data_IF_992443627670
#
_entry.id   IF_992443627670
#
_cell.length_a   1.000
_cell.length_b   1.000
_cell.length_c   1.000
_cell.angle_alpha   90.00
_cell.angle_beta   90.00
_cell.angle_gamma   90.00
#
_symmetry.space_group_name_H-M   'P 1'
#
loop_
_entity.id
_entity.type
_entity.pdbx_description
1 polymer ?
#
# COMPACT_ATOMS: atom_id res chain seq x y z
N UNK A 1 33.38 9.60 -10.28
CA UNK A 1 31.87 10.31 -10.72
C UNK A 1 31.00 9.54 -10.67
N UNK A 2 29.88 9.84 -9.47
CA UNK A 2 28.77 8.77 -9.24
C UNK A 2 28.03 9.12 -10.69
N UNK A 3 27.34 7.58 -10.62
CA UNK A 3 26.49 7.89 -11.93
C UNK A 3 25.08 8.17 -11.53
N UNK A 4 24.66 8.55 -12.52
CA UNK A 4 23.14 9.37 -13.01
C UNK A 4 22.40 8.60 -12.59
N UNK A 5 22.44 7.18 -12.02
CA UNK A 5 21.38 5.84 -11.30
C UNK A 5 20.92 6.73 -10.46
N UNK A 6 22.08 6.86 -9.56
CA UNK A 6 21.84 7.49 -8.19
C UNK A 6 20.78 8.75 -8.10
N UNK A 7 20.66 9.62 -8.79
CA UNK A 7 19.94 10.74 -8.67
C UNK A 7 18.41 10.07 -9.52
N UNK A 8 18.41 9.03 -10.04
CA UNK A 8 17.05 8.23 -10.26
C UNK A 8 16.40 8.09 -9.33
N UNK A 9 16.68 7.47 -8.35
CA UNK A 9 16.16 6.58 -6.90
C UNK A 9 15.82 7.72 -5.79
N UNK A 10 16.81 8.97 -5.73
CA UNK A 10 16.07 10.20 -4.85
C UNK A 10 14.71 10.67 -5.31
N UNK A 11 14.89 10.66 -6.24
CA UNK A 11 13.86 12.28 -6.42
C UNK A 11 12.37 11.69 -6.32
N UNK A 12 12.31 10.38 -5.93
CA UNK A 12 10.71 10.39 -5.85
C UNK A 12 10.58 10.24 -4.56
N UNK A 13 11.61 10.08 -3.73
CA UNK A 13 11.11 10.29 -1.88
C UNK A 13 11.28 11.45 -1.21
N UNK A 14 12.27 12.75 -1.92
CA UNK A 14 12.20 13.93 -1.09
C UNK A 14 11.74 15.09 -1.56
N UNK A 15 10.52 14.56 -2.41
CA UNK A 15 9.29 15.81 -3.52
C UNK A 15 8.54 16.12 -2.48
N UNK A 16 8.35 15.04 -1.10
CA UNK A 16 7.15 14.89 -0.51
C UNK A 16 7.47 15.65 1.22
N UNK A 17 8.21 16.46 1.18
CA UNK A 17 9.13 17.02 2.52
C UNK A 17 8.92 18.21 3.08
N UNK A 18 9.43 19.46 2.06
CA UNK A 18 9.56 20.35 2.51
C UNK A 18 9.00 22.04 2.14
N UNK A 19 7.62 22.69 2.54
CA UNK A 19 6.99 23.34 2.52
C UNK A 19 6.83 24.48 3.72
N UNK A 20 8.04 25.86 3.28
CA UNK A 20 8.38 26.55 4.89
C UNK A 20 7.03 27.57 4.65
N UNK A 21 7.54 28.03 6.08
CA UNK A 21 6.16 29.18 6.80
C UNK A 21 6.34 30.53 6.52
N UNK A 22 5.17 31.39 6.06
CA UNK A 22 4.94 32.23 6.35
C UNK A 22 3.82 32.87 7.04
N UNK A 23 3.83 34.01 8.01
CA UNK A 23 2.27 34.67 8.53
C UNK A 23 1.40 35.06 8.05
N UNK A 24 0.36 35.60 8.97
CA UNK A 24 -0.60 36.26 8.74
C UNK A 24 -2.17 36.33 9.00
N UNK A 25 -2.58 36.54 10.32
CA UNK A 25 -3.73 37.06 10.26
C UNK A 25 -4.91 36.72 10.34
N UNK A 26 -6.23 36.74 11.47
CA UNK A 26 -7.57 36.93 10.95
C UNK A 26 -8.41 36.19 11.86
N UNK A 27 -9.05 36.91 13.21
CA UNK A 27 -9.69 36.19 14.05
C UNK A 27 -11.04 36.15 13.86
N UNK A 28 -11.90 35.08 13.66
CA UNK A 28 -13.59 36.05 13.41
C UNK A 28 -14.38 34.89 14.10
N UNK A 29 -14.88 34.99 15.26
CA UNK A 29 -15.59 34.29 16.13
C UNK A 29 -17.47 34.12 15.93
N UNK A 30 -17.72 32.62 15.14
CA UNK A 30 -19.18 32.04 15.18
C UNK A 30 -19.71 31.44 16.33
N UNK A 31 -21.00 32.42 16.97
CA UNK A 31 -22.04 31.35 18.07
C UNK A 31 -22.04 30.41 17.91
N UNK A 32 -22.56 28.91 18.74
CA UNK A 32 -22.81 27.73 18.82
C UNK A 32 -24.57 28.45 18.95
N UNK A 33 -24.91 27.20 17.28
CA UNK A 33 -26.42 27.01 17.10
C UNK A 33 -26.68 25.74 18.01
N UNK A 34 -28.13 25.50 19.03
CA UNK A 34 -28.11 24.57 19.79
C UNK A 34 -28.71 23.83 18.92
N UNK A 35 -28.53 22.54 19.10
CA UNK A 35 -29.32 21.29 18.53
C UNK A 35 -29.83 20.50 19.36
N UNK A 36 -30.81 19.67 19.63
CA UNK A 36 -31.52 18.95 20.66
C UNK A 36 -31.11 17.42 20.62
N UNK A 37 -31.64 17.11 21.95
CA UNK A 37 -31.28 15.61 22.06
C UNK A 37 -32.24 14.37 21.58
N UNK A 38 -30.93 13.67 20.90
CA UNK A 38 -32.11 12.34 20.56
C UNK A 38 -31.17 11.14 21.61
N UNK A 39 -32.38 10.42 22.06
CA UNK A 39 -31.75 9.25 23.14
C UNK A 39 -31.77 8.42 22.69
N UNK A 40 -30.39 7.82 23.08
CA UNK A 40 -29.85 6.62 23.33
C UNK A 40 -30.57 5.42 22.23
N UNK A 41 -29.36 5.23 21.63
CA UNK A 41 -28.81 3.94 21.00
C UNK A 41 -27.80 3.31 22.09
N UNK A 42 -27.54 2.66 23.15
CA UNK A 42 -26.56 2.00 23.84
C UNK A 42 -26.03 1.05 22.65
N UNK A 43 -24.94 0.81 22.11
CA UNK A 43 -24.19 0.22 21.53
C UNK A 43 -22.90 0.28 22.25
N UNK A 44 -22.41 -0.86 23.43
CA UNK A 44 -21.73 -1.40 24.00
C UNK A 44 -20.35 -1.15 22.96
N UNK A 45 -19.51 -0.08 23.82
CA UNK A 45 -18.36 0.06 23.25
C UNK A 45 -17.44 -1.32 23.47
N UNK A 46 -17.30 -2.25 22.33
CA UNK A 46 -16.14 -3.15 22.06
C UNK A 46 -14.82 -2.57 22.74
N UNK A 47 -14.57 -2.59 23.54
CA UNK A 47 -12.96 -2.36 23.71
C UNK A 47 -12.36 -2.63 22.08
N UNK A 48 -11.67 -1.29 22.11
CA UNK A 48 -11.35 -1.09 20.50
C UNK A 48 -9.55 -2.47 20.54
N UNK A 49 -9.54 -3.21 19.71
CA UNK A 49 -8.18 -4.09 20.02
C UNK A 49 -6.97 -2.93 19.83
N UNK A 50 -5.88 -3.39 20.93
CA UNK A 50 -4.89 -2.59 21.20
C UNK A 50 -3.74 -2.85 20.06
N UNK A 51 -3.68 -1.84 18.89
CA UNK A 51 -2.50 -1.96 18.14
C UNK A 51 -1.39 -1.50 18.78
N UNK A 52 0.02 -2.46 18.56
CA UNK A 52 1.08 -2.02 18.95
C UNK A 52 1.79 -0.72 18.92
N UNK A 53 1.29 -0.49 17.57
CA UNK A 53 2.25 0.60 17.37
C UNK A 53 0.65 1.92 17.25
N UNK A 54 -0.06 1.41 17.39
CA UNK A 54 -1.05 3.26 17.32
C UNK A 54 -0.59 4.70 17.73
N UNK A 55 -0.54 5.24 16.86
CA UNK A 55 -0.50 6.42 16.79
C UNK A 55 -1.39 7.09 18.34
N UNK A 56 -0.48 7.93 19.31
CA UNK A 56 -1.63 8.02 20.49
C UNK A 56 -2.08 8.99 20.77
N UNK A 57 -3.39 8.87 19.63
CA UNK A 57 -4.41 10.31 19.66
C UNK A 57 -5.75 9.76 19.83
N UNK A 58 -6.04 9.50 20.78
CA UNK A 58 -7.59 9.42 21.10
C UNK A 58 -7.65 10.69 21.95
N UNK A 59 -7.92 11.64 20.68
CA UNK A 59 -8.58 13.51 20.94
C UNK A 59 -10.12 12.88 20.71
N UNK A 60 -11.07 13.07 21.45
CA UNK A 60 -12.44 13.67 21.33
C UNK A 60 -13.01 14.51 19.99
N UNK A 61 -11.87 15.21 19.61
CA UNK A 61 -11.80 16.49 19.11
C UNK A 61 -11.19 16.42 17.73
N UNK A 62 -12.00 16.78 16.49
CA UNK A 62 -10.96 17.03 15.31
C UNK A 62 -10.25 18.04 14.94
N UNK A 63 -9.12 17.74 14.58
CA UNK A 63 -7.79 18.71 14.36
C UNK A 63 -7.85 19.56 12.86
N UNK A 64 -9.16 20.38 12.86
CA UNK A 64 -9.72 20.63 10.78
C UNK A 64 -8.56 21.18 10.17
N UNK A 65 -7.12 21.75 10.91
CA UNK A 65 -6.11 22.03 9.98
C UNK A 65 -5.16 20.66 9.60
N UNK A 66 -4.77 19.58 10.21
CA UNK A 66 -4.79 18.14 9.90
C UNK A 66 -5.63 17.66 9.18
N UNK A 67 -6.96 17.74 9.04
CA UNK A 67 -7.82 17.30 8.23
C UNK A 67 -7.88 17.95 6.58
N UNK A 68 -7.48 19.78 6.74
CA UNK A 68 -7.27 19.85 6.00
C UNK A 68 -6.20 19.68 5.03
N UNK A 69 -4.87 19.31 5.48
CA UNK A 69 -3.52 18.66 5.55
C UNK A 69 -3.94 17.90 4.51
N UNK A 70 -4.57 16.78 5.40
CA UNK A 70 -4.90 15.16 4.99
C UNK A 70 -5.99 14.85 3.68
N UNK A 71 -6.62 16.22 3.68
CA UNK A 71 -8.02 16.65 2.34
C UNK A 71 -7.21 17.03 1.31
N UNK A 72 -6.03 17.90 1.78
CA UNK A 72 -5.31 18.19 0.73
C UNK A 72 -3.95 17.63 -0.47
N UNK A 73 -3.60 16.73 0.17
CA UNK A 73 -2.51 15.82 0.13
C UNK A 73 -3.70 14.30 -0.67
N UNK A 74 -4.82 14.70 0.04
CA UNK A 74 -5.72 13.36 -0.81
C UNK A 74 -6.06 14.02 -2.11
N UNK A 75 -6.36 15.11 -1.95
CA UNK A 75 -6.60 15.98 -3.74
C UNK A 75 -5.75 16.09 -4.39
N UNK A 76 -4.29 15.96 -4.06
CA UNK A 76 -3.46 16.37 -4.79
C UNK A 76 -2.46 15.24 -5.26
N UNK A 77 -3.06 13.91 -4.56
CA UNK A 77 -2.47 13.10 -4.52
C UNK A 77 -3.07 12.51 -6.26
N UNK A 78 -4.52 12.54 -6.36
CA UNK A 78 -5.30 12.14 -6.97
C UNK A 78 -5.30 12.63 -8.10
N UNK A 79 -4.93 14.22 -8.31
CA UNK A 79 -4.77 14.67 -9.60
C UNK A 79 -3.47 14.42 -10.12
N UNK A 80 -2.49 14.07 -9.09
CA UNK A 80 -1.80 13.89 -9.73
C UNK A 80 -1.33 12.15 -10.82
N UNK A 81 -1.97 11.52 -9.56
CA UNK A 81 -1.96 10.02 -10.11
C UNK A 81 -3.01 9.81 -11.62
N UNK A 82 -3.80 10.71 -11.50
CA UNK A 82 -4.60 11.07 -12.73
C UNK A 82 -3.68 11.32 -13.97
N UNK A 83 -3.32 12.26 -13.74
CA UNK A 83 -1.90 12.96 -14.74
C UNK A 83 -1.08 11.86 -15.12
N UNK A 84 -0.64 11.17 -14.43
CA UNK A 84 0.34 10.22 -14.22
C UNK A 84 -0.14 8.58 -15.25
N UNK A 85 -1.66 8.33 -14.62
CA UNK A 85 -2.21 7.18 -15.37
C UNK A 85 -2.39 7.59 -16.51
N UNK A 86 -3.07 8.96 -16.66
CA UNK A 86 -3.30 8.95 -18.23
C UNK A 86 -2.17 9.82 -19.01
N UNK A 87 -1.32 9.91 -18.48
CA UNK A 87 0.22 9.78 -19.27
C UNK A 87 0.53 8.61 -19.71
N UNK A 88 -0.04 7.58 -18.66
CA UNK A 88 0.95 5.76 -18.87
C UNK A 88 -0.29 4.86 -19.50
N UNK A 89 -1.44 4.65 -19.13
CA UNK A 89 -2.32 3.82 -19.69
C UNK A 89 -3.42 4.85 -20.34
N UNK A 90 -3.87 5.66 -20.46
CA UNK A 90 -5.10 6.61 -20.95
C UNK A 90 -4.44 7.53 -21.88
N UNK A 91 -3.56 6.98 -22.88
CA UNK A 91 -3.35 7.87 -23.85
C UNK A 91 -3.73 7.54 -25.34
N UNK A 92 -4.34 6.23 -25.31
CA UNK A 92 -4.93 5.42 -26.48
C UNK A 92 -5.93 5.98 -27.23
N UNK A 93 -6.47 5.04 -27.97
CA UNK A 93 -7.79 5.47 -28.31
C UNK A 93 -8.94 4.88 -27.24
N UNK A 94 -9.75 6.03 -26.83
CA UNK A 94 -11.01 5.99 -26.38
C UNK A 94 -12.30 4.61 -27.07
N UNK A 95 -12.56 4.50 -26.22
CA UNK A 95 -14.16 3.10 -26.11
C UNK A 95 -15.50 3.44 -25.56
N UNK A 96 -16.45 2.79 -25.92
CA UNK A 96 -17.43 3.08 -24.98
C UNK A 96 -17.01 1.68 -24.25
N UNK A 97 -17.90 2.04 -22.42
CA UNK A 97 -17.50 1.43 -21.65
C UNK A 97 -17.53 0.30 -22.11
N UNK A 98 -16.26 -0.74 -22.02
CA UNK A 98 -16.55 -1.98 -21.79
C UNK A 98 -15.49 -3.13 -21.05
N UNK A 99 -15.95 -3.64 -20.87
CA UNK A 99 -15.69 -4.99 -19.45
C UNK A 99 -14.33 -5.78 -20.29
N UNK A 100 -12.96 -6.03 -19.78
CA UNK A 100 -12.48 -7.19 -20.35
C UNK A 100 -12.62 -8.43 -19.42
N UNK A 101 -12.59 -9.45 -20.30
CA UNK A 101 -12.83 -10.73 -19.83
C UNK A 101 -11.91 -11.60 -20.39
N UNK A 102 -11.52 -11.84 -21.59
CA UNK A 102 -10.29 -13.00 -22.25
C UNK A 102 -9.21 -12.74 -21.60
N UNK A 103 -8.53 -11.21 -21.49
CA UNK A 103 -7.11 -10.46 -20.85
C UNK A 103 -7.28 -10.84 -19.62
N UNK A 104 -8.29 -11.00 -18.22
CA UNK A 104 -8.49 -10.31 -17.55
C UNK A 104 -7.41 -11.30 -16.29
N UNK A 105 -7.62 -12.41 -16.64
CA UNK A 105 -6.70 -13.87 -15.23
C UNK A 105 -5.83 -13.86 -16.45
N UNK A 106 -5.49 -13.98 -17.33
CA UNK A 106 -4.22 -14.27 -18.10
C UNK A 106 -2.85 -13.32 -18.82
N UNK A 107 -3.33 -11.69 -18.28
CA UNK A 107 -2.36 -10.39 -18.70
C UNK A 107 -1.44 -11.00 -17.27
N UNK A 108 -0.17 -10.96 -17.51
CA UNK A 108 0.82 -10.11 -17.35
C UNK A 108 1.31 -11.86 -16.17
N UNK A 109 0.40 -12.94 -16.42
CA UNK A 109 0.35 -13.95 -15.79
C UNK A 109 -0.02 -13.72 -14.62
N UNK A 110 -1.10 -12.85 -14.36
CA UNK A 110 -1.89 -12.42 -13.12
C UNK A 110 -0.89 -11.98 -12.33
N UNK A 111 0.37 -11.40 -12.50
CA UNK A 111 1.26 -10.67 -11.48
C UNK A 111 0.36 -9.17 -11.26
N UNK A 112 -0.27 -8.72 -12.42
CA UNK A 112 -0.84 -7.26 -12.35
C UNK A 112 -1.91 -7.47 -11.05
N UNK A 113 -2.46 -8.49 -10.70
CA UNK A 113 -3.95 -8.45 -9.41
C UNK A 113 -2.97 -8.71 -8.36
N UNK A 114 -1.67 -8.53 -8.05
CA UNK A 114 -0.99 -8.55 -6.40
C UNK A 114 -0.73 -7.43 -6.57
N UNK A 115 -0.15 -6.27 -7.61
CA UNK A 115 -0.17 -4.79 -7.51
C UNK A 115 -1.67 -4.20 -7.46
N UNK A 116 -2.48 -4.77 -7.68
CA UNK A 116 -4.53 -4.41 -7.51
C UNK A 116 -4.42 -4.34 -5.89
N UNK A 117 -4.17 -5.51 -5.53
CA UNK A 117 -4.33 -6.00 -4.12
C UNK A 117 -2.54 -5.31 -3.40
N UNK A 118 -1.57 -4.82 -3.69
CA UNK A 118 -1.23 -4.37 -2.56
C UNK A 118 -1.37 -2.66 -2.59
N UNK A 119 -1.50 -2.14 -3.63
CA UNK A 119 -1.74 -0.30 -3.39
C UNK A 119 -2.62 -0.17 -2.77
N UNK A 120 -4.01 -0.52 -2.42
CA UNK A 120 -5.14 -0.17 -2.12
C UNK A 120 -4.78 -0.84 -0.22
N UNK A 121 -4.25 -1.58 -0.34
CA UNK A 121 -3.87 -2.60 0.79
C UNK A 121 -2.88 -1.43 1.60
N UNK A 122 -1.42 -1.08 1.08
CA UNK A 122 -0.91 0.06 1.72
C UNK A 122 -2.18 1.57 1.56
N UNK A 123 -2.67 2.00 0.77
CA UNK A 123 -3.44 2.78 0.73
C UNK A 123 -4.36 3.02 1.90
N UNK A 124 -4.79 1.72 2.30
CA UNK A 124 -5.54 2.34 3.19
C UNK A 124 -5.19 2.49 4.04
N UNK A 125 -3.96 1.80 4.39
CA UNK A 125 -3.82 1.98 5.90
C UNK A 125 -2.64 3.46 6.27
N UNK A 126 -2.34 4.25 5.11
CA UNK A 126 -1.68 5.04 4.87
C UNK A 126 -2.66 6.63 5.42
N UNK A 127 -4.30 6.26 4.74
CA UNK A 127 -5.06 6.89 4.73
C UNK A 127 -5.71 6.74 6.55
N UNK A 128 -5.51 5.57 6.79
CA UNK A 128 -6.45 5.12 8.27
C UNK A 128 -5.16 6.10 9.30
N UNK A 129 -3.79 5.76 9.04
CA UNK A 129 -3.03 6.60 9.87
C UNK A 129 -3.08 8.20 9.81
N UNK A 130 -3.34 8.72 8.82
CA UNK A 130 -3.24 10.31 8.22
C UNK A 130 -4.52 10.43 9.12
N UNK A 131 -6.12 10.09 8.64
CA UNK A 131 -7.13 10.49 9.41
C UNK A 131 -7.21 10.19 11.32
N UNK A 132 -6.47 9.86 11.47
CA UNK A 132 -6.10 8.88 12.95
C UNK A 132 -5.43 10.57 13.40
N UNK A 133 -4.42 10.76 12.62
CA UNK A 133 -3.49 11.89 13.07
C UNK A 133 -4.38 13.28 13.20
N UNK A 134 -5.34 13.06 12.31
CA UNK A 134 -6.74 14.50 12.59
C UNK A 134 -7.46 14.03 13.80
N UNK A 135 -7.09 13.43 14.62
CA UNK A 135 -8.44 13.23 15.35
C UNK A 135 -9.63 12.81 15.50
N UNK A 136 -9.61 11.95 14.40
CA UNK A 136 -10.80 10.98 14.29
C UNK A 136 -10.68 9.46 14.77
N UNK A 137 -11.54 8.36 14.97
CA UNK A 137 -11.62 7.88 15.79
C UNK A 137 -10.98 6.57 15.32
N UNK A 138 -10.18 5.56 15.79
CA UNK A 138 -9.87 4.31 15.37
C UNK A 138 -10.38 3.86 13.91
N UNK A 139 -11.90 3.73 14.08
CA UNK A 139 -13.18 2.89 13.38
C UNK A 139 -13.62 3.97 12.68
N UNK A 140 -13.58 5.10 12.63
CA UNK A 140 -13.78 6.22 11.23
C UNK A 140 -12.85 6.11 10.78
N UNK A 141 -11.93 6.34 10.73
CA UNK A 141 -10.49 6.66 10.58
C UNK A 141 -10.13 4.86 9.15
N UNK A 142 -10.59 4.05 9.82
CA UNK A 142 -10.71 2.61 9.22
C UNK A 142 -11.92 3.07 7.95
N UNK A 143 -12.72 3.06 7.99
CA UNK A 143 -13.92 3.21 7.47
C UNK A 143 -13.48 3.95 6.39
N UNK A 144 -13.30 5.71 6.49
CA UNK A 144 -13.04 6.42 5.87
C UNK A 144 -11.89 5.97 4.84
N UNK A 145 -10.66 5.48 5.36
CA UNK A 145 -9.65 5.30 4.46
C UNK A 145 -9.86 4.05 3.45
N UNK A 146 -10.61 2.81 3.74
CA UNK A 146 -11.44 2.19 3.12
C UNK A 146 -12.13 2.31 2.04
N UNK A 147 -13.03 3.29 2.57
CA UNK A 147 -13.71 4.15 1.16
C UNK A 147 -12.91 5.13 -0.02
N UNK A 148 -11.83 5.60 0.88
CA UNK A 148 -11.13 6.60 -0.13
C UNK A 148 -10.43 5.73 -1.14
N UNK A 149 -9.50 4.73 -0.49
CA UNK A 149 -8.82 3.60 -1.52
C UNK A 149 -9.88 3.21 -2.53
N UNK A 150 -10.84 2.29 -2.04
CA UNK A 150 -11.40 1.79 -2.91
C UNK A 150 -12.37 2.40 -4.17
N UNK A 151 -12.83 3.85 -3.42
CA UNK A 151 -13.04 5.22 -4.44
C UNK A 151 -12.31 5.44 -5.56
N UNK A 152 -10.57 5.62 -5.38
CA UNK A 152 -9.50 5.46 -6.45
C UNK A 152 -9.25 4.79 -6.96
N UNK A 153 -9.63 3.05 -6.79
CA UNK A 153 -9.11 2.20 -7.39
C UNK A 153 -10.47 1.73 -8.35
N UNK A 154 -11.31 1.84 -7.99
CA UNK A 154 -13.21 1.95 -8.62
C UNK A 154 -13.16 3.16 -9.77
N UNK A 155 -12.51 4.24 -9.06
CA UNK A 155 -12.33 5.44 -10.16
C UNK A 155 -11.23 4.83 -11.79
N UNK A 156 -9.98 4.11 -11.14
CA UNK A 156 -9.43 3.80 -12.10
C UNK A 156 -9.98 3.14 -13.10
N UNK A 157 -10.44 1.26 -12.18
CA UNK A 157 -11.10 0.47 -13.08
C UNK A 157 -12.50 1.25 -14.08
N UNK A 158 -12.96 1.97 -13.92
CA UNK A 158 -14.00 2.91 -14.36
C UNK A 158 -13.27 3.46 -15.94
N UNK A 159 -11.94 4.03 -15.85
CA UNK A 159 -11.25 4.87 -16.77
C UNK A 159 -10.82 4.04 -17.57
N UNK A 160 -10.53 2.52 -17.01
CA UNK A 160 -10.01 1.47 -17.97
C UNK A 160 -11.19 1.16 -18.96
N UNK A 161 -12.64 1.13 -18.15
CA UNK A 161 -13.18 1.05 -19.11
C UNK A 161 -13.54 1.57 -20.25
N UNK A 162 -13.15 2.65 -20.17
CA UNK A 162 -13.14 4.18 -21.46
C UNK A 162 -12.00 3.60 -22.51
N UNK A 163 -11.03 2.47 -21.98
CA UNK A 163 -10.20 2.61 -23.17
C UNK A 163 -9.96 1.42 -23.80
N UNK A 164 -9.65 1.59 -25.30
CA UNK A 164 -9.97 0.46 -26.38
C UNK A 164 -8.76 -0.70 -25.96
N UNK A 165 -7.72 -0.33 -25.39
CA UNK A 165 -6.77 -1.36 -24.78
C UNK A 165 -6.90 -2.20 -23.88
N UNK A 166 -7.70 -1.60 -22.77
CA UNK A 166 -7.50 -2.52 -21.39
C UNK A 166 -9.24 -2.91 -21.37
N UNK A 167 -10.25 -1.85 -20.72
CA UNK A 167 -11.46 -2.04 -20.72
C UNK A 167 -11.53 -1.96 -18.67
N UNK A 168 -13.00 -2.61 -18.05
CA UNK A 168 -12.86 -2.61 -17.22
C UNK A 168 -12.60 -4.15 -16.22
N UNK A 169 -11.78 -4.18 -15.54
CA UNK A 169 -11.16 -5.56 -14.97
C UNK A 169 -12.55 -5.72 -14.09
N UNK A 170 -13.10 -7.22 -14.23
CA UNK A 170 -13.45 -7.81 -12.65
C UNK A 170 -12.46 -8.04 -11.59
N UNK A 171 -11.03 -8.87 -12.34
CA UNK A 171 -9.86 -9.58 -11.65
C UNK A 171 -9.31 -8.68 -10.96
N UNK A 172 -9.52 -7.26 -11.43
CA UNK A 172 -8.34 -5.90 -10.80
C UNK A 172 -9.00 -5.55 -9.57
N UNK A 173 -11.06 -5.41 -9.76
CA UNK A 173 -11.54 -4.79 -9.12
C UNK A 173 -12.26 -5.87 -7.58
N UNK A 174 -11.85 -6.88 -7.84
CA UNK A 174 -11.53 -8.34 -6.61
C UNK A 174 -10.37 -8.13 -5.82
N UNK A 175 -9.37 -8.15 -6.78
CA UNK A 175 -8.06 -7.96 -6.02
C UNK A 175 -7.87 -6.50 -5.22
N UNK A 176 -8.08 -5.58 -5.88
CA UNK A 176 -8.08 -4.28 -5.14
C UNK A 176 -9.39 -4.28 -3.94
N UNK A 177 -10.48 -4.69 -4.00
CA UNK A 177 -11.65 -5.40 -3.05
C UNK A 177 -10.60 -5.99 -1.99
N UNK A 178 -10.10 -7.47 -2.07
CA UNK A 178 -8.88 -7.86 -1.48
C UNK A 178 -8.17 -7.28 -0.52
N UNK A 179 -7.53 -6.27 -0.90
CA UNK A 179 -5.97 -5.37 -0.66
C UNK A 179 -6.87 -4.75 0.30
N UNK A 180 -8.30 -3.57 0.24
CA UNK A 180 -8.44 -3.30 1.50
C UNK A 180 -9.31 -3.83 2.22
N UNK A 181 -10.30 -5.15 1.72
CA UNK A 181 -10.79 -5.71 2.79
C UNK A 181 -9.78 -6.78 4.03
N UNK A 182 -8.31 -6.95 3.52
CA UNK A 182 -7.55 -6.97 3.77
C UNK A 182 -7.39 -6.63 5.17
N UNK A 183 -6.86 -5.25 5.20
CA UNK A 183 -6.61 -4.04 6.37
C UNK A 183 -7.77 -3.77 7.40
N UNK A 184 -8.98 -4.09 6.34
CA UNK A 184 -10.57 -3.99 7.25
C UNK A 184 -10.18 -5.26 8.24
N UNK A 185 -9.96 -6.22 7.63
CA UNK A 185 -9.80 -7.81 8.34
C UNK A 185 -8.63 -7.61 9.52
N UNK A 186 -7.58 -7.28 9.52
CA UNK A 186 -6.47 -7.14 10.33
C UNK A 186 -7.30 -6.39 11.31
N UNK A 187 -7.78 -4.93 11.06
CA UNK A 187 -8.70 -4.07 12.65
C UNK A 187 -9.41 -5.26 13.61
N UNK A 188 -10.41 -6.35 12.50
CA UNK A 188 -11.29 -7.16 13.35
C UNK A 188 -10.73 -8.61 13.94
N UNK A 189 -9.64 -8.68 13.26
CA UNK A 189 -8.57 -9.60 13.76
C UNK A 189 -6.83 -9.80 13.86
N UNK A 190 -6.95 -9.02 14.77
CA UNK A 190 -5.47 -8.57 15.28
C UNK A 190 -4.59 -9.28 14.61
N UNK A 191 -4.65 -10.95 15.08
CA UNK A 191 -3.99 -11.88 14.27
C UNK A 191 -3.20 -12.27 13.34
N UNK A 192 -4.22 -11.32 11.86
CA UNK A 192 -3.63 -11.02 10.68
C UNK A 192 -2.60 -10.47 10.52
N UNK A 193 -2.05 -9.55 11.59
CA UNK A 193 -1.18 -8.52 11.39
C UNK A 193 0.25 -9.06 11.19
N UNK A 194 0.45 -10.60 11.82
CA UNK A 194 1.21 -11.41 11.49
C UNK A 194 2.09 -11.75 9.91
N UNK A 195 0.70 -11.38 9.45
CA UNK A 195 1.22 -11.45 7.89
C UNK A 195 1.35 -10.10 7.07
N UNK A 196 2.44 -9.67 7.06
CA UNK A 196 2.96 -8.01 6.15
C UNK A 196 2.75 -8.52 4.90
N UNK A 197 2.20 -7.82 3.98
CA UNK A 197 2.15 -7.92 2.56
C UNK A 197 3.35 -6.79 2.16
N UNK A 198 4.22 -7.41 1.42
CA UNK A 198 5.13 -6.27 0.76
C UNK A 198 5.42 -6.55 -0.22
N UNK A 199 6.49 -5.49 -1.01
CA UNK A 199 6.46 -4.71 -2.39
C UNK A 199 8.12 -5.03 -2.29
N UNK A 200 8.95 -5.60 -3.14
CA UNK A 200 10.43 -4.63 -3.95
C UNK A 200 10.33 -5.21 -5.22
N UNK A 201 11.79 -4.54 -5.42
CA UNK A 201 12.15 -4.41 -6.95
C UNK A 201 13.58 -4.72 -7.51
N UNK A 202 13.71 -5.22 -8.34
CA UNK A 202 14.78 -5.77 -9.12
C UNK A 202 14.34 -5.47 -10.39
N UNK A 203 15.68 -4.48 -11.04
CA UNK A 203 14.79 -4.26 -12.42
C UNK A 203 15.21 -4.88 -13.44
N UNK A 204 14.42 -5.51 -14.53
CA UNK A 204 14.86 -6.37 -15.50
C UNK A 204 15.76 -5.98 -16.55
N UNK A 205 16.10 -6.44 -17.19
CA UNK A 205 16.93 -6.09 -18.82
C UNK A 205 16.25 -5.68 -19.32
N UNK A 206 14.83 -5.99 -19.73
CA UNK A 206 13.91 -4.84 -20.42
C UNK A 206 13.60 -3.61 -19.74
N UNK A 207 13.34 -3.41 -18.79
CA UNK A 207 13.29 -2.03 -17.83
C UNK A 207 14.84 -1.32 -18.09
N UNK A 208 15.51 -1.89 -17.80
CA UNK A 208 17.26 -1.32 -17.83
C UNK A 208 17.42 -0.88 -19.32
N UNK A 209 16.97 -1.33 -20.15
CA UNK A 209 17.46 -0.80 -21.85
C UNK A 209 16.19 0.02 -22.31
N UNK A 210 14.79 0.38 -21.32
CA UNK A 210 14.56 1.09 -21.87
C UNK A 210 12.74 1.16 -22.13
N UNK A 211 12.37 -0.01 -22.26
CA UNK A 211 11.20 -0.71 -22.94
C UNK A 211 9.68 -0.29 -22.22
N UNK A 212 10.18 -0.08 -20.84
CA UNK A 212 8.79 0.11 -20.01
C UNK A 212 9.53 1.49 -19.11
N UNK A 213 8.53 3.07 -19.32
CA UNK A 213 8.50 4.04 -18.81
C UNK A 213 8.82 4.75 -17.32
N UNK A 214 7.93 3.17 -16.51
CA UNK A 214 8.02 2.82 -14.81
C UNK A 214 8.30 1.36 -14.57
N UNK A 215 8.55 1.24 -13.53
CA UNK A 215 9.60 -0.15 -13.17
C UNK A 215 8.17 -0.59 -12.66
N UNK A 216 6.64 -0.12 -12.23
CA UNK A 216 5.70 -1.08 -11.97
C UNK A 216 4.92 -1.13 -13.29
N UNK A 217 4.85 -0.97 -14.59
CA UNK A 217 4.54 -1.47 -15.75
C UNK A 217 5.17 -2.63 -16.23
N UNK A 218 6.86 -2.98 -15.66
CA UNK A 218 7.46 -4.20 -15.58
C UNK A 218 7.09 -4.91 -14.41
N UNK A 219 6.43 -5.97 -14.99
CA UNK A 219 6.01 -7.02 -13.72
C UNK A 219 6.82 -7.95 -13.78
N UNK A 220 8.35 -7.97 -14.60
CA UNK A 220 9.49 -8.96 -14.12
C UNK A 220 10.41 -8.43 -13.15
N UNK A 221 9.98 -6.84 -13.19
CA UNK A 221 10.78 -5.76 -12.23
C UNK A 221 10.20 -6.27 -10.63
N UNK A 222 9.11 -6.61 -10.20
CA UNK A 222 8.42 -6.52 -8.90
C UNK A 222 8.27 -8.05 -8.73
N UNK A 223 8.57 -7.98 -7.59
CA UNK A 223 8.50 -8.92 -6.50
C UNK A 223 7.08 -8.90 -5.13
N UNK A 224 6.58 -9.61 -5.12
CA UNK A 224 5.15 -9.78 -3.97
C UNK A 224 5.28 -10.66 -2.78
N UNK A 225 5.55 -10.27 -1.76
CA UNK A 225 6.37 -10.95 -0.57
C UNK A 225 4.92 -11.39 0.64
N UNK A 226 4.76 -12.27 1.21
CA UNK A 226 3.74 -12.21 2.35
C UNK A 226 5.14 -12.63 3.15
N UNK A 227 4.91 -11.38 4.35
CA UNK A 227 5.91 -11.69 5.62
C UNK A 227 5.05 -12.03 6.70
N UNK A 228 6.03 -13.14 7.36
CA UNK A 228 5.49 -14.12 8.25
C UNK A 228 5.96 -13.28 9.52
N UNK A 229 5.60 -13.17 10.55
CA UNK A 229 5.91 -12.64 11.97
C UNK A 229 6.17 -13.77 13.12
N UNK A 230 7.29 -14.55 12.47
CA UNK A 230 7.61 -15.94 13.16
C UNK A 230 7.76 -15.76 14.33
N UNK A 231 8.11 -14.11 15.23
CA UNK A 231 8.29 -13.97 17.12
C UNK A 231 6.64 -13.98 17.21
N UNK A 232 5.71 -13.30 16.77
CA UNK A 232 4.25 -13.26 16.97
C UNK A 232 3.77 -14.87 17.22
N UNK A 233 3.81 -15.26 15.99
CA UNK A 233 3.13 -16.82 15.71
C UNK A 233 3.78 -18.24 16.86
N UNK A 234 5.23 -17.98 17.40
CA UNK A 234 5.91 -18.52 17.87
C UNK A 234 4.63 -18.74 19.56
N UNK A 235 4.57 -20.09 19.75
CA UNK A 235 4.39 -20.32 21.92
C UNK A 235 5.37 -19.89 22.17
N UNK A 236 5.03 -18.90 23.90
CA UNK A 236 5.53 -17.99 24.49
C UNK A 236 6.54 -18.22 25.27
N UNK A 237 6.92 -19.66 24.99
CA UNK A 237 8.39 -20.46 25.44
C UNK A 237 9.45 -20.14 24.89
N UNK A 238 8.78 -19.84 23.11
CA UNK A 238 9.93 -19.91 22.20
C UNK A 238 10.28 -18.17 22.01
N UNK A 239 9.64 -17.60 22.14
CA UNK A 239 9.77 -16.17 21.81
C UNK A 239 10.73 -15.59 21.66
N UNK A 240 11.52 -16.01 23.27
CA UNK A 240 12.80 -15.34 23.68
C UNK A 240 14.10 -15.79 22.86
N UNK A 241 13.62 -16.98 22.13
CA UNK A 241 14.98 -17.64 21.38
C UNK A 241 14.93 -17.19 19.29
N UNK A 242 13.76 -16.47 19.18
CA UNK A 242 13.49 -15.90 17.64
C UNK A 242 13.98 -14.56 17.87
N UNK A 243 14.29 -13.36 17.57
CA UNK A 243 14.32 -12.29 17.39
C UNK A 243 13.71 -11.44 16.65
N UNK A 244 12.66 -10.63 17.68
CA UNK A 244 10.88 -9.76 16.79
C UNK A 244 11.62 -8.82 15.51
N UNK A 245 12.71 -9.02 15.39
CA UNK A 245 13.34 -8.17 13.50
C UNK A 245 13.26 -8.74 12.72
N UNK A 246 13.20 -10.53 12.85
CA UNK A 246 13.36 -11.24 11.77
C UNK A 246 12.01 -11.96 11.52
N UNK A 247 11.58 -12.05 10.08
CA UNK A 247 10.90 -12.83 9.68
C UNK A 247 11.21 -13.65 8.41
N UNK A 248 9.83 -14.34 8.15
CA UNK A 248 10.06 -15.53 6.51
C UNK A 248 9.48 -14.60 5.93
N UNK A 249 9.96 -14.45 4.80
CA UNK A 249 9.16 -14.27 3.73
C UNK A 249 9.03 -14.94 2.45
N UNK A 250 7.74 -15.57 2.25
CA UNK A 250 7.06 -16.15 1.36
C UNK A 250 7.00 -15.53 -0.24
N UNK A 251 7.63 -15.13 -1.42
CA UNK A 251 7.96 -14.50 -2.24
C UNK A 251 7.54 -14.95 -3.97
N UNK A 252 6.69 -14.33 -4.55
CA UNK A 252 6.71 -14.58 -6.22
C UNK A 252 6.81 -13.44 -6.88
N UNK A 253 7.06 -13.50 -8.10
CA UNK A 253 7.48 -12.79 -8.98
C UNK A 253 7.20 -13.71 -10.58
N UNK A 254 6.92 -13.17 -11.39
CA UNK A 254 7.30 -13.62 -13.09
C UNK A 254 8.32 -13.33 -13.96
N UNK A 255 8.58 -14.10 -14.68
CA UNK A 255 9.84 -13.86 -15.28
C UNK A 255 8.91 -14.25 -17.29
N UNK A 256 10.25 -13.85 -18.16
CA UNK A 256 9.98 -14.04 -19.90
C UNK A 256 8.52 -13.54 -19.93
N UNK A 257 8.01 -12.45 -19.29
CA UNK A 257 6.63 -12.50 -19.57
C UNK A 257 5.88 -11.81 -20.84
N UNK A 258 4.96 -12.16 -21.73
CA UNK A 258 4.25 -11.40 -22.69
C UNK A 258 2.78 -10.95 -21.76
N UNK A 259 2.35 -9.97 -21.94
CA UNK A 259 1.60 -9.40 -21.19
C UNK A 259 -0.11 -9.87 -21.85
N UNK A 260 -0.23 -9.74 -22.48
CA UNK A 260 -1.00 -10.03 -23.52
C UNK A 260 -1.20 -11.60 -23.74
N UNK A 261 -0.38 -12.29 -23.88
CA UNK A 261 -0.30 -13.68 -24.27
C UNK A 261 -0.54 -14.87 -23.32
N UNK A 262 -0.41 -14.18 -22.32
CA UNK A 262 -0.09 -14.70 -21.02
C UNK A 262 1.37 -15.89 -20.74
N UNK A 263 2.10 -15.73 -21.62
CA UNK A 263 3.25 -16.51 -21.64
C UNK A 263 4.33 -16.12 -20.71
N UNK A 264 4.93 -16.98 -19.89
CA UNK A 264 6.10 -16.78 -19.07
C UNK A 264 6.11 -17.80 -18.04
N UNK A 265 6.92 -17.63 -16.66
CA UNK A 265 6.44 -18.63 -15.73
C UNK A 265 6.82 -17.74 -14.28
N UNK A 266 5.91 -18.45 -13.55
CA UNK A 266 6.32 -17.90 -12.07
C UNK A 266 7.30 -18.25 -11.14
N UNK A 267 8.14 -17.44 -10.38
CA UNK A 267 8.59 -17.89 -9.50
C UNK A 267 8.86 -17.55 -8.58
N UNK A 268 9.02 -18.72 -7.40
CA UNK A 268 8.32 -18.60 -6.03
C UNK A 268 9.55 -18.32 -4.96
N UNK A 269 9.89 -18.01 -4.24
CA UNK A 269 10.83 -17.50 -3.48
C UNK A 269 10.38 -17.83 -1.00
N UNK A 270 11.16 -18.18 -1.20
CA UNK A 270 11.20 -18.15 0.61
C UNK A 270 12.69 -17.91 1.23
N UNK A 271 12.37 -16.56 2.06
CA UNK A 271 13.35 -15.61 2.26
C UNK A 271 13.61 -15.31 3.97
N UNK A 272 14.79 -14.59 4.58
CA UNK A 272 14.53 -13.96 5.79
C UNK A 272 14.06 -12.53 5.03
N UNK A 273 12.93 -11.80 5.93
CA UNK A 273 12.80 -10.77 5.56
C UNK A 273 12.82 -9.81 7.40
N UNK A 274 12.88 -8.63 7.05
CA UNK A 274 13.51 -7.54 8.32
C UNK A 274 12.13 -6.97 8.57
N UNK A 275 11.77 -7.15 9.75
CA UNK A 275 10.43 -6.44 10.83
C UNK A 275 10.90 -5.15 11.18
N UNK A 276 10.88 -4.08 10.36
CA UNK A 276 11.34 -3.10 10.73
C UNK A 276 10.69 -2.27 11.81
N UNK A 277 9.11 -2.60 12.35
CA UNK A 277 8.47 -2.77 13.31
C UNK A 277 9.25 -2.88 14.76
N UNK A 278 9.94 -3.82 14.51
CA UNK A 278 10.45 -3.62 15.77
C UNK A 278 11.94 -3.32 16.28
N UNK A 279 12.61 -2.30 15.10
CA UNK A 279 13.44 -1.76 15.68
C UNK A 279 13.27 -0.54 16.62
N UNK A 280 14.66 -0.30 17.28
CA UNK A 280 14.56 0.92 18.23
C UNK A 280 13.93 2.29 18.04
N UNK A 281 13.78 2.84 18.46
CA UNK A 281 13.05 4.32 18.17
C UNK A 281 11.93 4.43 18.48
N UNK A 282 11.32 5.56 19.34
CA UNK A 282 9.79 5.82 20.04
C UNK A 282 9.61 7.08 19.08
N UNK A 283 7.72 7.03 19.10
CA UNK A 283 7.01 8.13 19.24
C UNK A 283 6.61 8.28 17.41
N UNK A 284 5.25 8.93 17.45
CA UNK A 284 4.26 9.28 15.73
C UNK A 284 5.48 9.10 15.19
N UNK A 285 6.37 9.67 14.71
CA UNK A 285 7.49 10.06 13.39
C UNK A 285 8.14 8.48 13.60
N UNK A 286 8.96 8.02 14.15
CA UNK A 286 9.27 7.05 14.02
C UNK A 286 8.29 5.77 14.22
N UNK A 287 7.53 5.25 14.40
CA UNK A 287 6.54 4.37 14.14
C UNK A 287 5.80 4.13 12.94
N UNK A 288 5.37 5.58 12.08
CA UNK A 288 4.93 5.83 11.03
C UNK A 288 6.07 5.01 9.97
N UNK A 289 7.76 5.80 10.69
CA UNK A 289 8.62 5.59 9.36
C UNK A 289 9.07 4.21 9.52
N UNK A 290 9.08 3.26 10.34
CA UNK A 290 9.17 2.03 10.67
C UNK A 290 8.12 1.43 10.10
N UNK A 291 7.20 2.08 10.26
CA UNK A 291 5.58 1.31 9.30
C UNK A 291 5.98 1.31 7.61
N UNK A 292 6.17 2.62 7.55
CA UNK A 292 6.67 2.75 6.18
C UNK A 292 7.29 1.83 5.47
N UNK A 293 8.75 1.82 5.91
CA UNK A 293 9.44 1.12 5.84
C UNK A 293 9.33 -0.23 5.61
N UNK A 294 8.34 -1.15 6.50
CA UNK A 294 7.68 -2.04 6.60
C UNK A 294 7.10 -2.83 5.49
N UNK A 295 6.53 -1.70 4.40
CA UNK A 295 5.83 -2.63 3.12
C UNK A 295 6.64 -2.47 2.29
N UNK A 296 7.84 -2.26 2.52
CA UNK A 296 9.46 -2.77 1.56
C UNK A 296 9.73 -3.34 1.78
N UNK A 297 10.00 -4.85 1.06
CA UNK A 297 11.05 -6.24 1.69
C UNK A 297 12.69 -5.32 1.45
N UNK A 298 13.33 -5.41 2.20
CA UNK A 298 14.58 -5.16 2.25
C UNK A 298 15.64 -6.15 1.98
N UNK A 299 16.55 -6.20 1.48
CA UNK A 299 17.78 -7.04 0.52
C UNK A 299 17.84 -8.30 1.74
N UNK A 300 17.51 -9.21 1.31
CA UNK A 300 17.68 -10.38 2.71
C UNK A 300 18.38 -11.90 1.65
N UNK A 301 18.53 -12.89 2.53
CA UNK A 301 19.03 -13.78 2.60
C UNK A 301 17.94 -14.59 1.48
N UNK A 302 17.85 -15.60 0.44
CA UNK A 302 16.42 -15.71 -0.15
C UNK A 302 17.04 -17.06 -1.05
N UNK A 303 15.97 -18.07 -0.98
CA UNK A 303 16.21 -19.09 -2.08
C UNK A 303 14.70 -18.89 -3.12
N UNK A 304 15.06 -19.23 -4.77
CA UNK A 304 14.14 -19.71 -5.19
C UNK A 304 13.90 -20.88 -5.28
N UNK A 305 12.67 -21.16 -5.02
CA UNK A 305 12.28 -22.68 -4.74
C UNK A 305 11.46 -23.65 -6.12
N UNK A 306 10.77 -22.27 -7.10
CA UNK A 306 10.82 -22.58 -8.08
C UNK A 306 10.90 -21.83 -9.32
N UNK A 307 11.21 -22.13 -10.57
CA UNK A 307 10.72 -23.28 -11.45
C UNK A 307 12.15 -24.10 -10.73
N UNK A 308 13.32 -23.80 -10.35
CA UNK A 308 14.55 -24.46 -10.31
C UNK A 308 14.75 -23.50 -8.72
N UNK A 309 16.00 -24.46 -8.23
CA UNK A 309 16.46 -23.99 -6.94
C UNK A 309 17.65 -23.51 -6.83
N UNK A 310 17.35 -22.19 -6.60
CA UNK A 310 18.92 -20.84 -6.78
C UNK A 310 18.65 -20.40 -5.42
N UNK A 311 20.13 -19.86 -4.90
CA UNK A 311 20.33 -19.26 -3.29
C UNK A 311 21.26 -17.91 -3.81
N UNK A 312 20.11 -17.10 -3.59
CA UNK A 312 20.57 -15.49 -3.31
C UNK A 312 21.25 -15.04 -1.90
N UNK A 313 22.40 -14.94 -1.75
CA UNK A 313 22.94 -14.09 -0.70
C UNK A 313 22.26 -13.00 -0.16
N UNK A 314 21.79 -12.50 -1.30
CA UNK A 314 21.02 -10.84 -0.87
C UNK A 314 19.86 -10.73 -2.14
N UNK A 315 18.61 -10.96 -1.98
CA UNK A 315 17.69 -10.31 -3.13
C UNK A 315 16.67 -9.33 -2.52
N UNK A 316 16.67 -8.60 -3.25
CA UNK A 316 15.61 -7.33 -3.31
C UNK A 316 14.33 -8.00 -3.52
#
# INVERSE_FOLDING_TARGET
MPSLLLRRYIHVVIALFFGYQSDGVGKARVEPRQELPISHLHIHPTEEPADTLSLPLDTSHIILYRLGVVGGLSVGGFILGHFVLGNLWWKGEKSEFHFTWQDDWVYALGADKFGHFYTPYVGTDLYRQGLEWTGLSRTSSLWWAAGLASGYTIYVEIRDGFSEEWGFSWGDFIANSLGVGWRVAEYYEPWLENVRWKISYDASDAFKEGAYSTIVDDYESTYHWASLNVNDMLPAQWRSLWPDWINIGLGHSVKDVRAHDGTGYHELYIGLDWNTEGLPGEGSFWDWLKRTINYYHLPAPTVRIAPSIVWYGLKF
#
